data_IF_303668915430
#
_entry.id   IF_303668915430
#
_cell.length_a   1.000
_cell.length_b   1.000
_cell.length_c   1.000
_cell.angle_alpha   90.00
_cell.angle_beta   90.00
_cell.angle_gamma   90.00
#
_symmetry.space_group_name_H-M   'P 1'
#
loop_
_entity.id
_entity.type
_entity.pdbx_description
1 polymer ?
#
# COMPACT_ATOMS: atom_id res chain seq x y z
N UNK A 1 -9.51 19.80 -7.76
CA UNK A 1 -10.45 18.79 -7.18
C UNK A 1 -12.04 19.34 -6.52
N UNK A 2 -10.96 19.88 -5.26
CA UNK A 2 -12.14 20.42 -4.53
C UNK A 2 -11.54 22.03 -4.41
N UNK A 3 -12.60 22.82 -4.24
CA UNK A 3 -12.33 24.14 -3.93
C UNK A 3 -11.58 24.54 -2.61
N UNK A 4 -10.18 23.91 -2.62
CA UNK A 4 -9.90 23.68 -1.08
C UNK A 4 -8.92 24.77 -0.20
N UNK A 5 -9.22 25.75 -0.26
CA UNK A 5 -9.11 26.94 0.55
C UNK A 5 -10.09 27.26 1.95
N UNK A 6 -8.82 26.96 2.96
CA UNK A 6 -10.38 27.30 4.05
C UNK A 6 -10.68 29.11 4.36
N UNK A 7 -10.23 29.91 3.36
CA UNK A 7 -9.73 31.25 3.21
C UNK A 7 -11.28 31.76 3.43
N UNK A 8 -12.42 31.09 2.82
CA UNK A 8 -13.44 31.98 3.53
C UNK A 8 -14.33 31.08 4.85
N UNK A 9 -13.87 30.07 5.57
CA UNK A 9 -14.27 29.53 6.54
C UNK A 9 -13.92 30.54 7.99
N UNK A 10 -14.45 30.73 8.43
CA UNK A 10 -14.95 31.55 9.73
C UNK A 10 -13.48 32.56 9.79
N UNK A 11 -13.63 33.57 8.81
CA UNK A 11 -12.82 34.61 8.75
C UNK A 11 -11.44 34.45 8.92
N UNK A 12 -10.82 33.36 7.77
CA UNK A 12 -9.98 32.91 7.64
C UNK A 12 -8.93 32.48 8.71
N UNK A 13 -9.57 31.94 10.04
CA UNK A 13 -8.73 31.43 11.48
C UNK A 13 -8.08 30.25 11.01
N UNK A 14 -8.69 29.36 9.68
CA UNK A 14 -8.21 28.59 9.71
C UNK A 14 -7.16 27.77 8.33
N UNK A 15 -6.78 29.67 7.65
CA UNK A 15 -5.90 29.47 6.63
C UNK A 15 -4.53 28.32 6.72
N UNK A 16 -3.96 28.13 7.81
CA UNK A 16 -2.78 27.21 7.74
C UNK A 16 -3.29 25.96 7.34
N UNK A 17 -4.52 25.68 7.15
CA UNK A 17 -4.71 24.10 7.05
C UNK A 17 -4.31 23.74 5.78
N UNK A 18 -4.23 22.91 5.18
CA UNK A 18 -3.62 22.55 3.76
C UNK A 18 -5.10 21.55 3.57
N UNK A 19 -6.15 21.94 3.30
CA UNK A 19 -6.66 20.58 2.85
C UNK A 19 -6.25 19.76 1.59
N UNK A 20 -5.61 20.13 0.80
CA UNK A 20 -4.77 18.92 0.14
C UNK A 20 -4.51 17.54 1.20
N UNK A 21 -3.33 18.06 2.01
CA UNK A 21 -3.15 17.53 2.80
C UNK A 21 -4.29 16.59 3.61
N UNK A 22 -5.12 17.20 4.22
CA UNK A 22 -6.18 16.54 4.80
C UNK A 22 -6.85 15.58 4.38
N UNK A 23 -7.47 16.07 3.24
CA UNK A 23 -7.82 14.91 2.50
C UNK A 23 -6.97 13.71 2.04
N UNK A 24 -6.25 13.83 1.45
CA UNK A 24 -5.08 12.77 1.56
C UNK A 24 -5.12 11.92 2.72
N UNK A 25 -4.93 12.40 3.89
CA UNK A 25 -5.27 12.24 5.15
C UNK A 25 -6.10 11.31 5.66
N UNK A 26 -7.09 11.79 5.62
CA UNK A 26 -8.68 10.99 5.54
C UNK A 26 -8.67 9.56 4.69
N UNK A 27 -8.58 9.98 3.33
CA UNK A 27 -8.78 8.92 2.10
C UNK A 27 -7.43 7.47 2.80
N UNK A 28 -6.65 8.10 3.33
CA UNK A 28 -5.33 6.77 3.94
C UNK A 28 -6.33 5.99 4.84
N UNK A 29 -6.80 7.21 5.78
CA UNK A 29 -7.39 6.56 6.94
C UNK A 29 -8.37 5.45 6.62
N UNK A 30 -9.05 5.79 6.23
CA UNK A 30 -10.40 5.00 5.19
C UNK A 30 -9.99 3.49 4.21
N UNK A 31 -8.72 4.08 3.92
CA UNK A 31 -7.81 2.84 3.46
C UNK A 31 -7.71 1.80 4.49
N UNK A 32 -6.72 2.34 5.43
CA UNK A 32 -6.42 1.78 6.33
C UNK A 32 -7.43 0.67 7.48
N UNK A 33 -8.44 1.53 7.75
CA UNK A 33 -9.59 1.08 8.76
C UNK A 33 -10.28 -0.43 7.87
N UNK A 34 -10.23 -0.15 6.92
CA UNK A 34 -11.48 -1.03 5.82
C UNK A 34 -9.61 -2.14 5.22
N UNK A 35 -8.71 -1.97 5.05
CA UNK A 35 -8.18 -3.12 4.55
C UNK A 35 -7.74 -4.51 5.09
N UNK A 36 -8.05 -4.43 6.62
CA UNK A 36 -8.19 -5.64 7.29
C UNK A 36 -9.31 -5.58 8.33
N UNK A 37 -10.76 -4.67 8.33
CA UNK A 37 -11.55 -5.41 8.43
C UNK A 37 -12.76 -5.13 7.81
N UNK A 38 -13.40 -6.03 8.31
CA UNK A 38 -14.96 -5.68 7.62
C UNK A 38 -15.82 -4.44 7.95
N UNK A 39 -15.40 -3.88 9.28
CA UNK A 39 -16.15 -2.90 9.94
C UNK A 39 -15.96 -1.89 8.29
N UNK A 40 -16.61 -0.79 8.00
CA UNK A 40 -16.67 0.30 8.08
C UNK A 40 -16.51 1.30 9.09
N UNK A 41 -16.19 2.53 8.86
CA UNK A 41 -16.14 3.49 9.80
C UNK A 41 -16.98 4.55 9.77
N UNK A 42 -17.43 4.74 11.63
CA UNK A 42 -18.48 5.64 11.70
C UNK A 42 -18.00 6.96 12.05
N UNK A 43 -18.59 8.43 11.54
CA UNK A 43 -18.37 9.54 11.93
C UNK A 43 -17.58 9.80 13.01
N UNK A 44 -18.32 9.68 14.48
CA UNK A 44 -17.31 9.27 15.56
C UNK A 44 -15.62 9.39 15.39
N UNK A 45 -15.55 7.70 14.87
CA UNK A 45 -14.07 7.29 14.79
C UNK A 45 -13.35 8.39 13.28
N UNK A 46 -14.00 8.86 12.28
CA UNK A 46 -13.04 9.89 11.59
C UNK A 46 -13.38 10.99 12.46
N UNK A 47 -13.78 11.40 13.69
CA UNK A 47 -14.14 12.74 14.19
C UNK A 47 -12.34 13.04 15.13
N UNK A 48 -12.45 11.54 15.69
CA UNK A 48 -11.04 11.24 16.55
C UNK A 48 -10.01 11.09 15.25
N UNK A 49 -10.22 10.62 14.63
CA UNK A 49 -8.96 10.57 13.49
C UNK A 49 -8.60 11.83 13.66
N UNK A 50 -9.68 12.77 12.64
CA UNK A 50 -9.46 14.40 12.49
C UNK A 50 -8.79 15.33 13.39
N UNK A 51 -9.38 14.96 14.33
CA UNK A 51 -8.81 15.66 16.21
C UNK A 51 -7.20 15.14 16.15
N UNK A 52 -6.75 14.05 15.64
CA UNK A 52 -5.53 13.87 16.05
C UNK A 52 -4.16 13.91 15.12
N UNK A 53 -4.83 14.00 13.73
CA UNK A 53 -3.98 14.84 12.47
C UNK A 53 -4.23 16.21 12.80
N UNK A 54 -5.13 16.75 13.25
CA UNK A 54 -5.17 18.56 13.80
C UNK A 54 -4.43 19.27 14.63
N UNK A 55 -4.15 18.10 15.50
CA UNK A 55 -3.16 18.23 16.85
C UNK A 55 -1.66 17.68 16.35
N UNK A 56 -1.55 16.92 15.87
CA UNK A 56 -0.47 16.19 15.79
C UNK A 56 0.41 16.85 14.29
N UNK A 57 -0.16 17.32 13.63
CA UNK A 57 0.70 17.48 12.04
C UNK A 57 0.42 19.01 11.61
N UNK A 58 -0.77 19.71 12.46
CA UNK A 58 -0.83 21.48 12.68
C UNK A 58 -0.78 21.94 14.20
N UNK A 59 -0.34 21.16 15.12
CA UNK A 59 0.17 21.99 16.27
C UNK A 59 -1.06 22.65 17.04
N UNK A 60 -2.73 22.27 16.31
CA UNK A 60 -3.69 22.82 16.90
C UNK A 60 -4.10 21.95 17.67
N UNK A 61 -4.44 22.60 18.74
CA UNK A 61 -5.41 21.62 20.02
C UNK A 61 -6.77 22.20 20.55
N UNK A 62 -7.44 22.21 19.37
CA UNK A 62 -8.87 22.72 19.64
C UNK A 62 -10.32 22.15 20.21
N UNK A 63 -10.86 22.63 21.09
CA UNK A 63 -11.70 22.66 21.67
C UNK A 63 -12.62 21.43 21.05
N UNK A 64 -13.86 21.08 21.45
CA UNK A 64 -14.58 19.71 20.75
C UNK A 64 -15.18 20.46 19.91
N UNK A 65 -16.10 21.81 19.96
CA UNK A 65 -16.97 22.45 19.12
C UNK A 65 -16.21 22.94 17.83
N UNK A 66 -15.00 23.17 17.77
CA UNK A 66 -14.77 23.76 17.06
C UNK A 66 -13.82 22.65 15.97
N UNK A 67 -13.31 21.78 16.96
CA UNK A 67 -12.75 20.54 16.16
C UNK A 67 -14.52 19.86 15.35
N UNK A 68 -15.30 19.90 15.73
CA UNK A 68 -16.27 19.22 15.14
C UNK A 68 -17.01 19.87 14.14
N UNK A 69 -16.72 21.46 13.87
CA UNK A 69 -17.39 22.39 12.88
C UNK A 69 -16.01 21.96 11.91
N UNK A 70 -14.99 22.13 11.93
CA UNK A 70 -14.09 21.66 10.90
C UNK A 70 -14.12 20.13 10.50
N UNK A 71 -14.52 19.26 11.21
CA UNK A 71 -15.01 17.90 10.69
C UNK A 71 -15.97 17.99 9.80
N UNK A 72 -17.08 18.50 9.77
CA UNK A 72 -18.56 18.52 8.80
C UNK A 72 -18.15 18.97 7.85
N UNK A 73 -17.02 20.43 8.29
CA UNK A 73 -16.70 20.97 7.19
C UNK A 73 -16.13 20.13 5.85
N UNK A 74 -15.28 19.62 6.18
CA UNK A 74 -14.18 18.41 5.48
C UNK A 74 -15.10 17.71 4.64
N UNK A 75 -15.83 17.15 6.09
CA UNK A 75 -16.39 15.52 5.30
C UNK A 75 -17.54 15.86 4.63
N UNK A 76 -18.22 17.13 4.47
CA UNK A 76 -19.29 17.60 3.75
C UNK A 76 -18.96 17.60 2.19
N UNK A 77 -17.65 18.50 2.04
CA UNK A 77 -16.67 18.59 1.14
C UNK A 77 -16.18 17.81 0.07
N UNK A 78 -15.66 16.29 1.12
CA UNK A 78 -15.31 15.16 0.62
C UNK A 78 -16.66 14.33 -0.26
N UNK A 79 -17.54 14.35 1.24
CA UNK A 79 -19.20 13.82 0.79
C UNK A 79 -19.99 13.99 -0.79
N UNK A 80 -19.59 15.41 -0.93
CA UNK A 80 -20.37 16.43 -2.01
C UNK A 80 -21.79 16.21 -2.02
N UNK A 81 -22.29 16.49 -0.83
CA UNK A 81 -23.63 15.86 -0.23
C UNK A 81 -24.01 14.70 -0.96
N UNK A 82 -23.42 13.80 -0.86
CA UNK A 82 -23.86 12.48 -1.37
C UNK A 82 -23.47 12.54 -2.91
N UNK A 83 -23.21 13.41 -3.68
CA UNK A 83 -23.58 13.39 -5.46
C UNK A 83 -21.88 13.23 -5.82
N UNK A 84 -21.73 12.34 -6.91
CA UNK A 84 -20.98 12.20 -7.42
C UNK A 84 -20.25 13.77 -7.66
N UNK A 85 -18.81 13.67 -7.67
CA UNK A 85 -18.06 14.82 -8.62
C UNK A 85 -18.48 14.66 -10.26
N UNK A 86 -18.36 15.59 -10.97
CA UNK A 86 -18.17 15.66 -12.41
C UNK A 86 -17.26 16.39 -12.96
N UNK A 87 -16.60 15.42 -13.75
CA UNK A 87 -15.87 16.32 -14.39
C UNK A 87 -15.55 15.62 -16.42
N UNK A 88 -15.55 17.23 -16.65
CA UNK A 88 -15.59 17.22 -18.00
C UNK A 88 -14.10 16.60 -18.91
N UNK A 89 -13.92 16.01 -20.05
CA UNK A 89 -13.05 15.84 -20.61
C UNK A 89 -13.06 15.44 -22.11
N UNK A 90 -11.92 15.67 -22.28
CA UNK A 90 -12.32 15.48 -24.31
C UNK A 90 -11.52 14.00 -24.17
N UNK A 91 -12.47 13.58 -24.90
CA UNK A 91 -11.97 11.64 -25.21
C UNK A 91 -11.28 11.51 -26.44
N UNK A 92 -9.75 11.71 -26.81
CA UNK A 92 -9.17 11.69 -28.18
C UNK A 92 -9.24 10.45 -28.97
N UNK A 93 -10.02 9.35 -28.34
CA UNK A 93 -10.09 8.10 -29.03
C UNK A 93 -12.05 8.70 -30.11
N UNK A 94 -12.54 8.59 -29.36
CA UNK A 94 -14.13 8.73 -29.59
C UNK A 94 -14.24 10.58 -29.76
N UNK A 95 -13.17 11.02 -30.19
CA UNK A 95 -13.67 12.55 -30.31
C UNK A 95 -14.37 13.79 -29.87
N UNK A 96 -15.08 13.05 -28.29
CA UNK A 96 -16.08 13.84 -28.08
C UNK A 96 -15.87 13.98 -26.56
N UNK A 97 -16.22 15.06 -25.79
CA UNK A 97 -16.71 15.43 -24.53
C UNK A 97 -17.09 14.27 -23.80
N UNK A 98 -16.82 13.79 -22.83
CA UNK A 98 -16.88 13.19 -21.56
C UNK A 98 -17.52 13.59 -20.75
N UNK A 99 -17.88 13.03 -19.66
CA UNK A 99 -18.09 13.23 -18.57
C UNK A 99 -17.91 12.05 -16.97
N UNK A 100 -16.36 12.25 -16.44
CA UNK A 100 -16.29 11.05 -15.78
C UNK A 100 -16.93 11.71 -14.54
N UNK A 101 -17.79 10.64 -13.28
CA UNK A 101 -18.37 10.60 -12.68
C UNK A 101 -17.34 9.98 -10.77
N UNK A 102 -16.82 10.64 -10.52
CA UNK A 102 -16.21 9.92 -9.09
C UNK A 102 -16.82 10.34 -7.93
N UNK A 103 -17.13 9.72 -6.97
CA UNK A 103 -17.53 9.70 -5.53
C UNK A 103 -16.07 9.23 -4.38
N UNK A 104 -16.28 10.42 -3.54
CA UNK A 104 -15.32 9.94 -2.64
C UNK A 104 -15.21 8.78 -1.61
N UNK A 105 -16.36 8.87 -0.91
CA UNK A 105 -17.51 8.44 0.32
C UNK A 105 -18.79 7.77 0.03
N UNK A 106 -18.30 6.56 -0.24
CA UNK A 106 -20.29 5.41 -0.22
C UNK A 106 -20.70 5.54 1.65
N UNK A 107 -21.74 5.64 1.55
CA UNK A 107 -22.43 5.68 2.89
C UNK A 107 -23.55 4.32 2.86
N UNK A 108 -23.63 3.45 3.87
CA UNK A 108 -24.50 2.52 4.16
C UNK A 108 -25.41 2.37 5.61
N UNK A 109 -26.06 2.55 5.67
CA UNK A 109 -27.44 2.21 6.69
C UNK A 109 -27.23 0.44 7.88
N UNK A 110 -26.73 0.35 8.56
CA UNK A 110 -27.28 -0.94 9.27
C UNK A 110 -26.95 -0.75 10.97
N UNK A 111 -28.21 -1.03 11.00
CA UNK A 111 -28.43 -1.05 12.66
C UNK A 111 -28.70 0.30 13.42
N UNK A 112 -29.44 0.91 12.46
CA UNK A 112 -29.62 2.32 12.68
C UNK A 112 -28.29 3.08 12.75
N UNK A 113 -27.34 2.59 12.16
CA UNK A 113 -26.28 3.65 12.34
C UNK A 113 -25.84 3.80 11.11
N UNK A 114 -25.53 5.24 10.33
CA UNK A 114 -24.26 5.13 9.27
C UNK A 114 -23.36 4.99 9.21
N UNK A 115 -22.77 4.36 8.13
CA UNK A 115 -21.40 3.84 8.16
C UNK A 115 -20.88 4.34 6.85
N UNK A 116 -19.55 4.43 6.77
CA UNK A 116 -18.94 4.96 5.79
C UNK A 116 -17.75 4.35 5.28
N UNK A 117 -17.39 4.20 3.76
CA UNK A 117 -16.42 3.55 3.05
C UNK A 117 -15.65 4.38 2.38
N UNK A 118 -14.61 4.03 1.24
CA UNK A 118 -14.30 4.56 0.64
C UNK A 118 -14.76 4.15 -1.17
N UNK A 119 -14.84 4.79 -1.87
CA UNK A 119 -15.29 4.49 -2.99
C UNK A 119 -14.11 3.76 -3.54
N UNK A 120 -14.41 2.70 -4.66
CA UNK A 120 -13.17 2.60 -6.09
C UNK A 120 -12.80 3.19 -6.21
N UNK A 121 -13.76 4.02 -7.04
CA UNK A 121 -13.03 5.77 -7.83
C UNK A 121 -12.44 6.11 -6.45
N UNK A 122 -12.24 6.62 -5.70
CA UNK A 122 -11.23 7.05 -4.96
C UNK A 122 -9.86 6.46 -4.54
N UNK A 123 -10.14 4.51 -4.11
CA UNK A 123 -9.22 4.30 -3.74
C UNK A 123 -8.06 3.99 -5.61
N UNK A 124 -8.78 4.07 -6.45
CA UNK A 124 -7.77 3.65 -7.70
C UNK A 124 -7.09 5.35 -7.81
N UNK A 125 -8.14 6.73 -7.73
CA UNK A 125 -7.14 8.04 -7.06
C UNK A 125 -6.26 8.16 -6.49
N UNK A 126 -6.33 7.30 -5.03
CA UNK A 126 -5.29 7.03 -4.30
C UNK A 126 -4.14 6.49 -4.58
N UNK A 127 -4.31 5.28 -5.15
CA UNK A 127 -2.89 4.46 -6.21
C UNK A 127 -2.73 5.43 -7.11
N UNK A 128 -3.42 5.97 -7.78
CA UNK A 128 -2.55 6.93 -8.97
C UNK A 128 -1.66 8.01 -8.54
N UNK A 129 -2.24 8.27 -7.48
CA UNK A 129 -1.02 10.40 -6.13
C UNK A 129 0.29 9.73 -5.95
N UNK A 130 0.76 8.27 -6.12
CA UNK A 130 1.75 8.08 -5.95
C UNK A 130 2.47 8.45 -3.96
N UNK A 131 1.52 8.81 -3.49
CA UNK A 131 1.92 9.42 -2.39
C UNK A 131 1.69 8.06 -1.10
N UNK A 132 1.58 7.01 -2.04
CA UNK A 132 1.97 5.24 -1.13
C UNK A 132 3.42 5.32 -0.60
N UNK A 133 3.19 5.92 0.19
CA UNK A 133 5.18 5.49 0.88
C UNK A 133 5.21 4.52 1.60
N UNK A 134 3.91 4.19 2.82
CA UNK A 134 4.46 3.60 4.17
C UNK A 134 2.77 2.53 4.14
N UNK A 135 2.42 2.27 2.61
CA UNK A 135 1.48 1.32 2.74
C UNK A 135 2.08 -0.06 1.36
N UNK A 136 1.10 -0.97 1.09
CA UNK A 136 1.48 -2.01 0.40
C UNK A 136 0.60 -1.65 -1.15
N UNK A 137 0.42 -1.17 -2.30
CA UNK A 137 -0.13 -1.27 -3.45
C UNK A 137 -0.95 -2.50 -3.41
N UNK A 138 -0.62 -3.58 -3.26
CA UNK A 138 -1.03 -4.80 -3.59
C UNK A 138 -2.21 -4.53 -2.40
N UNK A 139 -1.94 -4.03 -1.14
CA UNK A 139 -2.86 -4.53 -0.13
C UNK A 139 -4.62 -3.55 -0.57
N UNK A 140 -3.51 -2.01 -1.34
CA UNK A 140 -4.66 -1.13 -1.06
C UNK A 140 -5.16 -1.87 -3.04
N UNK A 141 -4.51 -2.71 -4.24
CA UNK A 141 -5.37 -3.28 -4.99
C UNK A 141 -5.86 -3.84 -4.79
N UNK A 142 -5.69 -4.84 -3.84
CA UNK A 142 -6.97 -6.24 -3.11
C UNK A 142 -7.79 -5.28 -2.71
N UNK A 143 -7.80 -4.53 -2.00
CA UNK A 143 -8.93 -3.68 -1.21
C UNK A 143 -10.01 -3.28 -2.89
N UNK A 144 -9.30 -2.74 -3.96
CA UNK A 144 -10.48 -2.15 -4.86
C UNK A 144 -10.75 -3.38 -5.08
N UNK A 145 -9.87 -4.51 -6.07
CA UNK A 145 -10.53 -6.20 -6.24
C UNK A 145 -11.87 -6.52 -5.12
N UNK A 146 -11.78 -6.39 -4.07
CA UNK A 146 -12.67 -6.78 -3.46
C UNK A 146 -14.06 -5.70 -3.53
N UNK A 147 -14.01 -4.71 -3.47
CA UNK A 147 -15.13 -3.67 -4.19
C UNK A 147 -15.57 -3.94 -5.20
N UNK A 148 -14.88 -4.44 -6.52
CA UNK A 148 -15.06 -4.99 -7.54
C UNK A 148 -15.85 -6.01 -7.90
N UNK A 149 -15.30 -6.85 -6.83
CA UNK A 149 -16.19 -8.33 -7.15
C UNK A 149 -17.21 -8.18 -6.26
N UNK A 150 -17.77 -7.47 -5.23
CA UNK A 150 -18.76 -7.19 -4.46
C UNK A 150 -19.63 -6.28 -5.61
N UNK A 151 -19.26 -5.26 -6.04
CA UNK A 151 -19.91 -4.63 -7.27
C UNK A 151 -20.55 -5.31 -8.22
N UNK A 152 -20.06 -6.53 -8.89
CA UNK A 152 -20.16 -7.59 -9.98
C UNK A 152 -19.65 -7.00 -11.46
N UNK A 153 -18.49 -5.94 -11.01
CA UNK A 153 -18.08 -5.43 -11.96
C UNK A 153 -16.34 -6.42 -11.76
N UNK A 154 -16.73 -7.63 -12.81
CA UNK A 154 -16.00 -8.62 -12.81
C UNK A 154 -14.64 -8.42 -13.68
N UNK A 155 -14.74 -7.46 -14.70
CA UNK A 155 -14.15 -7.29 -16.23
C UNK A 155 -12.83 -5.71 -15.26
N UNK A 156 -13.59 -5.28 -14.85
CA UNK A 156 -12.83 -3.93 -13.71
C UNK A 156 -11.65 -5.14 -12.89
N UNK A 157 -12.35 -5.63 -12.04
CA UNK A 157 -11.47 -6.70 -11.31
C UNK A 157 -10.41 -7.58 -11.96
N UNK A 158 -10.34 -7.96 -13.24
CA UNK A 158 -9.20 -8.62 -14.05
C UNK A 158 -8.09 -7.40 -14.06
N UNK A 159 -8.84 -6.00 -14.51
CA UNK A 159 -7.50 -5.18 -14.66
C UNK A 159 -6.71 -4.58 -13.31
N UNK A 160 -7.61 -4.92 -12.72
CA UNK A 160 -7.25 -4.53 -10.81
C UNK A 160 -6.19 -5.92 -10.64
N UNK A 161 -6.08 -7.10 -10.97
CA UNK A 161 -5.40 -8.51 -10.54
C UNK A 161 -4.01 -7.88 -11.41
N UNK A 162 -4.46 -7.54 -12.78
CA UNK A 162 -3.20 -6.84 -13.55
C UNK A 162 -2.31 -6.34 -12.78
N UNK A 163 -2.99 -5.11 -12.24
CA UNK A 163 -2.05 -3.84 -11.71
C UNK A 163 -1.19 -4.98 -10.84
N UNK A 164 -1.74 -5.71 -10.07
CA UNK A 164 -1.06 -6.53 -8.64
C UNK A 164 0.05 -7.47 -9.23
N UNK A 165 -0.67 -7.82 -10.54
CA UNK A 165 0.99 -8.38 -11.20
C UNK A 165 2.25 -7.93 -11.51
N UNK A 166 1.80 -6.74 -12.00
CA UNK A 166 2.77 -5.42 -12.07
C UNK A 166 3.37 -5.44 -10.94
N UNK A 167 3.03 -4.87 -9.63
CA UNK A 167 3.83 -4.55 -8.12
C UNK A 167 4.21 -5.75 -7.98
N UNK A 168 3.97 -7.07 -8.30
CA UNK A 168 4.47 -8.30 -7.71
C UNK A 168 5.87 -8.36 -8.46
N UNK A 169 5.60 -8.04 -10.13
CA UNK A 169 7.14 -8.16 -10.46
C UNK A 169 7.72 -6.60 -10.28
N UNK A 170 7.30 -6.05 -9.92
CA UNK A 170 8.55 -4.41 -9.20
C UNK A 170 9.04 -5.39 -8.32
N UNK A 171 8.32 -5.77 -7.40
CA UNK A 171 9.19 -6.24 -6.36
C UNK A 171 10.22 -7.02 -6.29
N UNK A 172 9.91 -7.82 -7.49
CA UNK A 172 10.82 -9.44 -7.90
C UNK A 172 12.24 -8.13 -8.69
N UNK A 173 12.49 -7.13 -9.43
CA UNK A 173 12.84 -6.36 -9.81
C UNK A 173 14.24 -5.63 -8.83
N UNK A 174 13.47 -5.02 -7.69
CA UNK A 174 14.21 -4.77 -7.05
C UNK A 174 14.74 -6.04 -5.66
N UNK A 175 13.93 -7.15 -5.74
CA UNK A 175 14.93 -7.92 -5.14
C UNK A 175 16.19 -8.37 -6.00
N UNK A 176 16.25 -8.46 -7.13
CA UNK A 176 16.98 -8.54 -8.04
C UNK A 176 18.32 -7.87 -8.03
N UNK A 177 17.91 -6.31 -7.32
CA UNK A 177 19.06 -5.43 -7.64
C UNK A 177 19.72 -5.24 -6.09
N UNK A 178 18.39 -5.40 -5.27
CA UNK A 178 19.14 -5.77 -4.00
C UNK A 178 20.33 -7.30 -3.87
N UNK A 179 20.18 -7.94 -4.50
CA UNK A 179 21.06 -9.39 -4.97
C UNK A 179 22.26 -8.82 -5.22
N UNK A 180 22.27 -8.11 -6.12
CA UNK A 180 23.51 -7.46 -7.05
C UNK A 180 24.15 -6.41 -6.68
N UNK A 181 23.63 -6.16 -5.56
CA UNK A 181 24.13 -5.15 -4.87
C UNK A 181 25.09 -5.94 -3.92
N UNK A 182 24.16 -6.37 -2.86
CA UNK A 182 25.14 -7.58 -2.37
C UNK A 182 26.25 -8.31 -2.59
N UNK A 183 25.76 -8.76 -3.70
CA UNK A 183 27.42 -9.59 -4.78
C UNK A 183 28.32 -8.73 -4.73
N UNK A 184 28.58 -7.26 -5.34
CA UNK A 184 29.72 -6.71 -5.25
C UNK A 184 30.16 -5.35 -3.99
N UNK A 185 29.21 -5.36 -3.48
CA UNK A 185 29.28 -4.36 -1.97
C UNK A 185 28.23 -5.53 -0.87
N UNK A 186 28.88 -6.31 0.49
CA UNK A 186 28.43 -6.52 1.47
C UNK A 186 27.92 -5.49 2.05
N UNK A 187 28.00 -4.44 2.67
CA UNK A 187 27.45 -3.26 3.22
C UNK A 187 26.18 -2.66 2.72
N UNK A 188 26.90 -1.97 1.39
CA UNK A 188 25.68 -1.41 0.65
C UNK A 188 24.54 -2.87 0.39
N UNK A 189 24.81 -3.52 0.11
CA UNK A 189 24.10 -5.22 0.37
C UNK A 189 22.92 -4.91 1.44
N UNK A 190 24.00 -4.96 2.46
CA UNK A 190 22.96 -5.01 3.70
C UNK A 190 21.62 -3.81 4.06
N UNK A 191 22.07 -2.77 3.91
CA UNK A 191 21.54 -1.33 3.85
C UNK A 191 20.16 -1.34 2.94
N UNK A 192 20.52 -2.46 1.43
CA UNK A 192 19.42 -1.88 0.27
C UNK A 192 18.84 -3.00 0.80
N UNK A 193 19.09 -4.16 1.86
CA UNK A 193 18.16 -5.44 1.89
C UNK A 193 17.33 -4.88 3.30
N UNK A 194 17.76 -3.91 4.22
CA UNK A 194 16.85 -3.70 5.19
C UNK A 194 15.81 -2.78 4.89
N UNK A 195 16.32 -1.59 3.69
CA UNK A 195 15.60 -0.86 3.23
C UNK A 195 14.25 -1.98 2.08
N UNK A 196 14.69 -2.68 1.46
CA UNK A 196 13.44 -3.80 0.82
C UNK A 196 12.45 -4.30 1.94
N UNK A 197 13.27 -4.84 2.97
CA UNK A 197 12.53 -5.80 4.00
C UNK A 197 11.62 -4.83 4.84
N UNK A 198 11.65 -3.37 4.98
CA UNK A 198 10.92 -2.26 5.55
C UNK A 198 9.58 -2.24 4.62
N UNK A 199 10.29 -1.90 3.21
CA UNK A 199 9.12 -1.46 2.51
C UNK A 199 8.45 -2.02 1.22
N UNK A 200 8.96 -3.65 1.07
CA UNK A 200 8.73 -4.66 0.21
C UNK A 200 7.77 -5.32 1.65
N UNK A 201 8.45 -6.27 2.03
CA UNK A 201 8.33 -7.36 3.10
C UNK A 201 7.44 -7.61 4.03
N UNK A 202 7.42 -6.32 4.57
CA UNK A 202 6.41 -5.82 5.71
C UNK A 202 4.94 -6.37 5.65
N UNK A 203 4.18 -6.55 4.79
CA UNK A 203 2.96 -6.70 4.28
C UNK A 203 2.82 -8.07 4.27
N UNK A 204 3.60 -8.83 3.46
CA UNK A 204 3.40 -10.06 2.78
C UNK A 204 1.87 -11.07 3.57
N UNK A 205 2.58 -11.03 4.73
CA UNK A 205 1.31 -12.12 5.15
C UNK A 205 0.01 -11.61 5.17
N UNK A 206 -0.08 -9.91 4.98
CA UNK A 206 -1.71 -9.22 5.27
C UNK A 206 -1.96 -9.87 3.68
N UNK A 207 -1.03 -9.63 3.18
CA UNK A 207 -1.58 -9.47 1.31
C UNK A 207 -2.08 -10.85 0.91
N UNK A 208 -1.18 -11.86 1.74
CA UNK A 208 -1.93 -12.97 1.76
C UNK A 208 -3.01 -13.65 2.06
N UNK A 209 -3.50 -12.83 3.38
CA UNK A 209 -5.04 -13.11 3.65
C UNK A 209 -6.01 -12.58 2.81
N UNK A 210 -5.98 -11.25 2.33
CA UNK A 210 -6.51 -10.64 0.97
C UNK A 210 -6.42 -11.50 0.07
N UNK A 211 -5.77 -11.90 -0.49
CA UNK A 211 -5.66 -12.99 -1.74
C UNK A 211 -6.73 -13.81 -1.30
N UNK A 212 -6.66 -14.90 -0.02
CA UNK A 212 -7.81 -15.98 0.27
C UNK A 212 -8.99 -14.98 0.20
N UNK A 213 -9.27 -14.06 0.75
CA UNK A 213 -10.31 -13.75 0.81
C UNK A 213 -10.82 -13.29 -0.48
N UNK A 214 -10.10 -12.64 -1.53
CA UNK A 214 -11.04 -12.20 -2.50
C UNK A 214 -11.07 -13.55 -3.46
N UNK A 215 -10.41 -14.56 -3.74
CA UNK A 215 -10.90 -15.51 -4.05
C UNK A 215 -12.12 -16.59 -3.62
N UNK A 216 -12.38 -15.99 -1.98
CA UNK A 216 -13.81 -16.80 -1.23
C UNK A 216 -14.43 -15.95 -1.50
N UNK A 217 -14.54 -14.76 -2.17
CA UNK A 217 -15.29 -14.39 -2.76
C UNK A 217 -15.33 -14.15 -4.05
N UNK A 218 -14.97 -14.49 -5.14
CA UNK A 218 -15.03 -14.92 -6.43
C UNK A 218 -15.93 -16.55 -6.40
N UNK A 219 -15.58 -17.54 -5.57
CA UNK A 219 -16.25 -18.16 -5.20
C UNK A 219 -17.49 -18.34 -4.67
N UNK A 220 -18.28 -17.81 -3.87
CA UNK A 220 -19.65 -17.11 -3.45
C UNK A 220 -20.28 -16.72 -4.58
N UNK A 221 -19.55 -15.57 -5.59
CA UNK A 221 -20.21 -14.95 -6.72
C UNK A 221 -20.45 -16.34 -7.41
N UNK A 222 -19.98 -17.08 -8.18
CA UNK A 222 -20.02 -18.40 -8.69
C UNK A 222 -21.05 -18.90 -7.91
N UNK A 223 -21.22 -19.78 -6.76
CA UNK A 223 -22.44 -20.18 -6.11
C UNK A 223 -23.92 -19.32 -6.61
N UNK A 224 -23.75 -18.11 -6.67
CA UNK A 224 -24.91 -17.25 -6.11
C UNK A 224 -24.97 -17.14 -7.70
N UNK A 225 -24.69 -16.79 -8.63
CA UNK A 225 -24.79 -16.83 -9.88
C UNK A 225 -25.49 -18.14 -10.35
N UNK A 226 -24.74 -19.39 -9.93
CA UNK A 226 -25.36 -20.57 -10.01
C UNK A 226 -26.68 -20.82 -9.30
N UNK A 227 -26.92 -20.12 -8.18
CA UNK A 227 -27.98 -20.70 -7.44
C UNK A 227 -29.46 -19.88 -8.09
N UNK A 228 -28.67 -18.65 -8.55
CA UNK A 228 -30.14 -17.92 -9.37
C UNK A 228 -30.56 -18.54 -11.03
N UNK A 229 -30.25 -19.77 -10.89
CA UNK A 229 -31.43 -20.67 -12.40
C UNK A 229 -31.19 -19.19 -13.98
N UNK A 230 -30.77 -18.30 -14.17
CA UNK A 230 -30.12 -17.72 -15.07
C UNK A 230 -29.62 -18.20 -15.83
N UNK A 231 -30.78 -18.46 -17.16
CA UNK A 231 -29.65 -19.01 -18.43
C UNK A 231 -29.62 -18.42 -19.12
N UNK A 232 -28.81 -18.26 -20.11
CA UNK A 232 -29.15 -17.07 -21.27
C UNK A 232 -27.27 -16.45 -21.74
N UNK A 233 -27.69 -15.74 -22.95
CA UNK A 233 -26.54 -15.07 -23.43
C UNK A 233 -25.62 -14.14 -21.75
N UNK A 234 -26.47 -13.52 -21.40
CA UNK A 234 -25.96 -13.01 -20.05
C UNK A 234 -25.04 -13.26 -19.02
N UNK A 235 -25.70 -14.75 -18.92
CA UNK A 235 -25.20 -15.29 -17.61
C UNK A 235 -23.48 -15.94 -18.12
N UNK A 236 -23.81 -16.47 -19.55
CA UNK A 236 -22.01 -16.97 -20.22
C UNK A 236 -21.74 -16.28 -20.23
N UNK A 237 -21.70 -14.49 -20.11
CA UNK A 237 -20.76 -13.75 -20.28
C UNK A 237 -20.09 -13.40 -18.96
N UNK A 238 -20.72 -12.83 -17.96
CA UNK A 238 -20.57 -13.31 -16.56
C UNK A 238 -20.27 -13.94 -16.16
N UNK A 239 -20.62 -15.29 -16.57
CA UNK A 239 -19.65 -16.63 -15.95
C UNK A 239 -18.15 -16.04 -16.82
N UNK A 240 -18.03 -16.42 -17.74
CA UNK A 240 -16.80 -16.11 -18.61
C UNK A 240 -15.91 -14.99 -17.82
N UNK A 241 -16.10 -13.77 -17.30
CA UNK A 241 -15.59 -12.66 -17.11
C UNK A 241 -15.19 -13.32 -15.68
N UNK A 242 -15.83 -13.81 -14.76
CA UNK A 242 -15.44 -14.59 -13.45
C UNK A 242 -14.75 -15.50 -13.47
N UNK A 243 -14.38 -16.39 -14.18
CA UNK A 243 -13.52 -17.52 -14.65
C UNK A 243 -12.55 -16.83 -14.96
N UNK A 244 -12.11 -15.65 -15.86
CA UNK A 244 -11.30 -15.19 -15.94
C UNK A 244 -10.50 -14.36 -15.29
N UNK A 245 -11.34 -13.68 -14.32
CA UNK A 245 -10.50 -13.02 -13.11
C UNK A 245 -10.11 -13.82 -12.24
N UNK A 246 -10.64 -15.04 -11.77
CA UNK A 246 -10.25 -16.65 -10.68
C UNK A 246 -8.44 -16.82 -11.06
N UNK A 247 -8.77 -16.98 -12.94
CA UNK A 247 -7.65 -17.93 -13.01
C UNK A 247 -6.38 -16.77 -13.15
N UNK A 248 -6.40 -15.40 -13.45
CA UNK A 248 -5.63 -14.60 -13.13
C UNK A 248 -5.29 -14.52 -11.62
N UNK A 249 -6.12 -13.83 -10.66
CA UNK A 249 -6.23 -14.12 -9.40
C UNK A 249 -4.98 -15.12 -8.75
N UNK A 250 -5.61 -16.85 -9.19
CA UNK A 250 -4.80 -17.13 -8.70
C UNK A 250 -3.26 -17.34 -9.57
N UNK A 251 -2.83 -16.62 -10.87
CA UNK A 251 -1.84 -16.84 -11.02
C UNK A 251 -1.03 -15.82 -10.44
N UNK A 252 -1.67 -14.52 -9.90
CA UNK A 252 -1.34 -13.82 -8.88
C UNK A 252 -1.00 -14.41 -7.48
N UNK A 253 -1.52 -14.86 -6.99
CA UNK A 253 -1.52 -15.52 -5.87
C UNK A 253 0.31 -16.69 -5.66
N UNK A 254 0.18 -17.28 -7.34
CA UNK A 254 1.22 -17.73 -7.13
C UNK A 254 2.48 -17.18 -7.41
N UNK A 255 2.58 -16.26 -8.13
CA UNK A 255 4.02 -15.21 -8.23
C UNK A 255 4.34 -14.44 -6.83
N UNK A 256 3.01 -14.25 -6.14
CA UNK A 256 3.38 -13.21 -4.66
C UNK A 256 4.11 -15.02 -4.19
N UNK A 257 3.22 -15.74 -4.00
CA UNK A 257 3.89 -16.81 -3.11
C UNK A 257 5.45 -17.38 -3.52
N UNK A 258 6.07 -17.43 -4.85
CA UNK A 258 7.17 -17.29 -5.26
C UNK A 258 7.94 -16.29 -4.97
N UNK A 259 7.17 -14.84 -4.70
CA UNK A 259 8.56 -13.93 -4.69
C UNK A 259 8.45 -14.16 -2.92
N UNK A 260 7.74 -14.54 -2.02
CA UNK A 260 8.05 -14.31 -0.72
C UNK A 260 9.07 -15.84 -0.65
N UNK A 261 9.08 -16.68 -0.84
CA UNK A 261 9.75 -17.81 -1.00
C UNK A 261 11.49 -17.16 -1.22
N UNK A 262 11.51 -16.56 -2.61
CA UNK A 262 12.33 -15.89 -3.20
C UNK A 262 12.99 -15.08 -1.84
N UNK A 263 12.42 -14.11 -1.34
CA UNK A 263 12.93 -13.50 -0.35
C UNK A 263 13.21 -13.60 0.84
N UNK A 264 12.85 -14.97 1.52
CA UNK A 264 13.38 -16.22 2.23
C UNK A 264 14.61 -16.58 1.88
N UNK A 265 14.80 -16.52 0.85
CA UNK A 265 16.09 -17.33 0.14
C UNK A 265 17.28 -16.40 0.27
N UNK A 266 16.84 -15.03 -0.14
CA UNK A 266 17.70 -13.90 -0.19
C UNK A 266 18.13 -13.19 1.53
N UNK A 267 17.09 -13.04 2.40
CA UNK A 267 17.48 -13.01 3.64
C UNK A 267 18.42 -14.06 4.46
N UNK A 268 18.82 -15.51 4.26
CA UNK A 268 19.60 -16.59 4.08
C UNK A 268 21.32 -15.94 3.49
N UNK A 269 20.97 -15.94 2.41
CA UNK A 269 22.37 -15.11 1.96
C UNK A 269 22.62 -13.51 2.36
N UNK A 270 22.03 -12.95 2.58
CA UNK A 270 22.29 -11.51 3.28
C UNK A 270 22.72 -12.35 4.67
N UNK A 271 22.48 -13.12 5.32
CA UNK A 271 22.96 -13.39 6.89
C UNK A 271 24.23 -14.10 6.64
N UNK A 272 24.24 -14.79 5.57
CA UNK A 272 25.59 -15.69 5.44
C UNK A 272 26.73 -14.79 5.21
N UNK A 273 26.17 -13.74 3.87
CA UNK A 273 27.01 -12.36 3.47
C UNK A 273 27.72 -11.41 5.07
N UNK A 274 26.91 -11.37 5.72
CA UNK A 274 26.89 -11.09 7.13
C UNK A 274 28.03 -11.50 7.96
N UNK A 275 28.05 -13.02 7.99
CA UNK A 275 28.89 -13.91 8.98
C UNK A 275 30.42 -13.59 7.92
N UNK A 276 30.25 -13.74 6.93
CA UNK A 276 31.35 -13.95 6.22
C UNK A 276 32.08 -12.75 6.42
N UNK A 277 31.37 -11.70 6.02
CA UNK A 277 32.30 -9.91 5.89
C UNK A 277 32.52 -10.04 7.58
N UNK A 278 32.06 -10.32 8.50
CA UNK A 278 32.40 -10.44 9.63
C UNK A 278 33.51 -11.12 10.31
N UNK A 279 33.73 -12.25 9.82
CA UNK A 279 34.72 -13.29 10.19
C UNK A 279 36.06 -12.68 9.20
N UNK A 280 35.68 -12.13 8.06
CA UNK A 280 36.94 -11.67 7.21
C UNK A 280 37.57 -10.14 8.31
N UNK A 281 37.10 -9.34 8.77
CA UNK A 281 37.39 -8.73 9.30
C UNK A 281 38.26 -8.89 10.78
N UNK A 282 37.83 -10.33 11.51
CA UNK A 282 38.35 -10.58 12.59
C UNK A 282 39.52 -11.43 11.99
N UNK A 283 39.46 -11.83 10.87
CA UNK A 283 41.17 -12.85 10.40
C UNK A 283 41.55 -11.46 10.11
N UNK A 284 41.38 -10.72 9.32
CA UNK A 284 42.19 -9.26 9.07
C UNK A 284 43.33 -8.52 10.27
N UNK A 285 42.37 -8.77 11.34
CA UNK A 285 42.80 -7.77 12.82
C UNK A 285 43.56 -8.74 13.19
N UNK A 286 43.48 -10.33 13.42
CA UNK A 286 44.26 -11.55 13.81
C UNK A 286 45.72 -11.18 12.98
N UNK A 287 45.85 -11.61 11.31
CA UNK A 287 46.70 -11.63 10.56
C UNK A 287 47.81 -10.06 10.94
N UNK A 288 47.01 -8.87 11.37
CA UNK A 288 47.77 -7.46 11.18
C UNK A 288 48.42 -7.98 12.97
N UNK A 289 47.75 -8.05 13.74
CA UNK A 289 48.27 -8.65 14.91
C UNK A 289 49.48 -9.34 15.16
N UNK A 290 49.54 -10.83 14.43
CA UNK A 290 50.58 -11.12 14.37
C UNK A 290 51.92 -10.64 13.73
N UNK A 291 51.04 -10.29 12.39
CA UNK A 291 52.67 -9.21 11.82
C UNK A 291 53.37 -8.62 12.67
N UNK A 292 52.20 -7.60 13.35
CA UNK A 292 52.72 -6.24 14.28
C UNK A 292 53.95 -7.01 15.27
N UNK A 293 53.57 -8.36 15.68
CA UNK A 293 54.21 -9.13 16.54
C UNK A 293 55.70 -9.30 16.34
N UNK A 294 55.56 -10.12 14.86
CA UNK A 294 56.62 -10.32 14.29
C UNK A 294 57.31 -9.60 13.76
N UNK A 295 57.35 -8.42 13.47
CA UNK A 295 57.91 -7.10 13.53
C UNK A 295 58.30 -7.01 14.30
N UNK A 296 57.92 -6.83 15.45
CA UNK A 296 58.30 -6.24 17.21
C UNK A 296 60.04 -7.45 17.54
N UNK A 297 59.29 -8.55 17.30
CA UNK A 297 60.21 -9.63 17.68
C UNK A 297 61.33 -9.82 16.54
N UNK A 298 61.80 -9.22 15.16
CA UNK A 298 62.81 -9.02 14.34
C UNK A 298 63.36 -7.61 14.90
N UNK A 299 62.73 -6.37 15.36
CA UNK A 299 63.28 -5.49 16.06
C UNK A 299 64.05 -5.62 17.11
N UNK A 300 63.56 -6.13 17.76
CA UNK A 300 64.06 -6.93 19.61
C UNK A 300 65.73 -7.69 18.92
N UNK A 301 65.83 -8.25 18.14
CA UNK A 301 66.52 -9.30 17.63
C UNK A 301 67.30 -9.00 17.10
N UNK A 302 67.36 -7.91 16.43
CA UNK A 302 68.64 -6.92 15.53
C UNK A 302 69.09 -5.90 16.27
N UNK A 303 68.51 -6.02 17.90
CA UNK A 303 68.75 -4.65 18.93
C UNK A 303 69.99 -6.19 20.00
N UNK A 304 69.56 -6.75 20.25
CA UNK A 304 69.96 -8.06 20.89
C UNK A 304 71.67 -8.80 20.16
N UNK A 305 71.74 -8.83 19.31
CA UNK A 305 72.83 -8.83 17.83
C UNK A 305 73.93 -7.71 18.00
N UNK A 306 73.58 -6.53 18.46
CA UNK A 306 74.14 -5.28 18.10
C UNK A 306 74.47 -4.83 19.85
N UNK A 307 74.29 -5.90 21.02
CA UNK A 307 75.23 -5.73 21.91
C UNK A 307 76.09 -7.08 22.44
#
# INVERSE_FOLDING_TARGET
LIDTSFSNFKDCKYEILDMGYIVMAVLRFFIEENNFKEKDVTYPEYLDFLRLILKRDFGLDLNEQDSKEIADYIFDKIKNDGRPFEFSYFDPVDRKKRVSRMKIIESSIRDNTVWYSISPDAIEFYLDTKEIKDESRISVSQLLLEKMINSQNFRGGVEVVERINEEVNRLKLKKNEVLTILSGDVFAGIEAYEEFVKTGMKWFDDEEKLFKKNRDLIAKSIEKLNASGSTGEGYYRTMNEIYSLETQLKQAMNRHSELLKDCTEMQKMTDDAVRRAKLGRLRSHMDFTSALSDMIKRDNADILDKM
#
